data_IF_152468194896
#
_entry.id   IF_152468194896
#
_cell.length_a   1.000
_cell.length_b   1.000
_cell.length_c   1.000
_cell.angle_alpha   90.00
_cell.angle_beta   90.00
_cell.angle_gamma   90.00
#
_symmetry.space_group_name_H-M   'P 1'
#
loop_
_entity.id
_entity.type
_entity.pdbx_description
1 polymer ?
#
# COMPACT_ATOMS: atom_id res chain seq x y z
N UNK A 1 -1.37 2.96 15.10
CA UNK A 1 -1.44 3.29 13.73
C UNK A 1 -0.27 1.94 13.41
N UNK A 2 -0.43 1.12 12.65
CA UNK A 2 0.98 0.45 11.52
C UNK A 2 0.22 0.83 10.57
N UNK A 3 1.66 0.72 9.28
CA UNK A 3 1.33 0.99 8.09
C UNK A 3 1.88 -0.51 7.12
N UNK A 4 1.33 -1.22 6.80
CA UNK A 4 1.83 -1.85 5.92
C UNK A 4 1.69 -2.05 4.67
N UNK A 5 2.76 -3.08 3.77
CA UNK A 5 2.93 -3.14 2.51
C UNK A 5 3.51 -4.39 1.80
N UNK A 6 3.66 -4.55 0.15
CA UNK A 6 4.46 -5.51 0.11
C UNK A 6 5.27 -5.36 -0.29
N UNK A 7 5.94 -4.55 -0.16
CA UNK A 7 7.52 -3.70 0.06
C UNK A 7 7.83 -3.42 -1.76
N UNK A 8 7.08 -3.99 -2.75
CA UNK A 8 7.49 -3.39 -3.86
C UNK A 8 7.67 -2.04 -4.61
N UNK A 9 8.62 -1.63 -5.65
CA UNK A 9 8.48 -0.48 -6.12
C UNK A 9 7.50 0.32 -6.05
N UNK A 10 7.17 1.77 -6.26
CA UNK A 10 6.44 2.66 -6.66
C UNK A 10 5.77 2.83 -5.03
N UNK A 11 4.03 2.43 -5.54
CA UNK A 11 3.11 3.05 -4.06
C UNK A 11 3.46 2.35 -2.74
N UNK A 12 4.00 0.90 -3.02
CA UNK A 12 3.92 -0.03 -1.81
C UNK A 12 5.51 0.50 -1.31
N UNK A 13 6.66 0.66 -1.90
CA UNK A 13 7.65 1.60 -1.34
C UNK A 13 7.31 2.47 -0.65
N UNK A 14 6.88 3.74 -1.10
CA UNK A 14 6.97 5.07 -0.56
C UNK A 14 5.75 5.14 0.37
N UNK A 15 4.89 3.87 0.95
CA UNK A 15 3.94 3.84 1.98
C UNK A 15 4.77 2.90 3.15
N UNK A 16 5.88 2.37 2.82
CA UNK A 16 7.17 2.10 4.08
C UNK A 16 7.51 3.16 4.35
N UNK A 17 8.45 4.04 3.68
CA UNK A 17 9.08 4.81 3.59
C UNK A 17 8.78 5.71 4.07
N UNK A 18 7.32 6.75 4.16
CA UNK A 18 6.62 7.74 4.77
C UNK A 18 6.51 7.00 6.06
N UNK A 19 5.84 5.66 6.01
CA UNK A 19 5.95 5.18 7.70
C UNK A 19 7.76 5.76 8.24
N UNK A 20 8.25 4.70 7.95
CA UNK A 20 9.97 5.10 8.25
C UNK A 20 10.03 6.14 8.97
N UNK A 21 9.89 7.41 8.03
CA UNK A 21 9.85 8.64 7.91
C UNK A 21 9.63 9.24 9.32
N UNK A 22 8.18 9.16 9.73
CA UNK A 22 7.61 9.42 10.43
C UNK A 22 7.55 8.81 11.72
N UNK A 23 8.18 7.69 12.23
CA UNK A 23 8.30 6.90 13.21
C UNK A 23 7.27 6.03 13.02
N UNK A 24 6.43 5.91 12.67
CA UNK A 24 5.06 5.04 12.60
C UNK A 24 5.53 3.49 11.79
N UNK A 25 5.26 2.41 13.07
CA UNK A 25 5.47 0.89 12.59
C UNK A 25 5.08 0.38 11.64
N UNK A 26 5.76 0.20 10.98
CA UNK A 26 5.58 -0.21 9.41
C UNK A 26 6.25 -2.01 9.13
N UNK A 27 5.40 -2.86 8.29
CA UNK A 27 5.61 -4.05 7.75
C UNK A 27 5.27 -4.40 6.79
N UNK A 28 4.72 -5.74 7.04
CA UNK A 28 4.01 -6.52 5.93
C UNK A 28 4.77 -7.85 5.22
N UNK A 29 3.82 -8.40 4.27
CA UNK A 29 3.99 -9.46 3.56
C UNK A 29 4.85 -9.22 2.24
N UNK A 30 6.05 -9.83 1.97
CA UNK A 30 7.02 -9.97 1.04
C UNK A 30 7.02 -11.09 0.09
N UNK A 31 6.89 -11.39 -0.97
CA UNK A 31 7.84 -12.83 -2.32
C UNK A 31 8.87 -13.42 -1.04
N UNK A 32 8.71 -14.64 -1.42
CA UNK A 32 9.72 -15.24 -0.87
C UNK A 32 11.58 -14.55 -1.53
N UNK A 33 12.41 -14.62 -0.82
CA UNK A 33 13.74 -14.26 -0.96
C UNK A 33 12.98 -12.50 -1.11
N UNK A 34 12.42 -11.94 -0.54
CA UNK A 34 12.12 -10.40 -0.79
C UNK A 34 12.09 -9.94 -1.68
N UNK A 35 11.50 -10.55 -3.23
CA UNK A 35 11.44 -10.09 -4.39
C UNK A 35 10.73 -9.12 -4.66
N UNK A 36 11.46 -7.86 -5.63
CA UNK A 36 10.66 -6.36 -6.06
C UNK A 36 11.31 -6.97 -7.57
N UNK A 37 10.27 -5.72 -8.32
CA UNK A 37 10.80 -5.36 -9.95
C UNK A 37 12.11 -4.86 -10.54
N UNK A 38 13.10 -4.60 -9.29
CA UNK A 38 14.60 -4.57 -9.54
C UNK A 38 15.43 -5.72 -8.82
N UNK A 39 15.32 -7.02 -8.21
CA UNK A 39 15.19 -7.78 -7.59
C UNK A 39 15.74 -8.12 -5.77
N UNK A 40 15.52 -7.12 -5.37
CA UNK A 40 15.61 -7.60 -3.57
C UNK A 40 15.09 -6.24 -3.19
N UNK A 41 13.88 -6.54 -2.18
CA UNK A 41 13.40 -5.38 -1.49
C UNK A 41 14.73 -5.07 -0.08
N UNK A 42 15.24 -4.17 0.08
CA UNK A 42 16.41 -3.51 1.24
C UNK A 42 15.65 -4.46 2.51
N UNK A 43 16.83 -4.60 3.25
CA UNK A 43 16.62 -5.29 4.56
C UNK A 43 16.16 -4.53 5.88
N UNK A 44 16.46 -3.17 5.64
CA UNK A 44 15.71 -2.36 6.29
C UNK A 44 14.61 -2.08 6.45
N UNK A 45 13.97 -2.37 5.47
CA UNK A 45 12.08 -2.60 5.49
C UNK A 45 12.15 -3.62 6.81
N UNK A 46 11.13 -3.82 7.87
CA UNK A 46 10.33 -4.80 8.25
C UNK A 46 9.30 -5.95 7.56
N UNK A 47 9.55 -6.15 6.47
CA UNK A 47 8.96 -7.62 5.93
C UNK A 47 9.60 -8.96 6.20
N UNK A 48 8.26 -9.59 6.14
CA UNK A 48 8.02 -10.86 6.41
C UNK A 48 8.11 -11.45 4.70
N UNK A 49 9.20 -12.46 5.09
CA UNK A 49 8.73 -13.37 3.49
C UNK A 49 7.26 -14.26 3.85
N UNK A 50 6.57 -14.36 2.67
CA UNK A 50 5.65 -15.73 2.31
C UNK A 50 6.82 -16.84 1.79
N UNK A 51 7.03 -18.12 2.69
CA UNK A 51 7.27 -18.87 2.39
C UNK A 51 6.88 -19.77 1.58
N UNK A 52 7.82 -19.78 -0.03
CA UNK A 52 7.10 -20.51 -1.11
C UNK A 52 6.12 -19.99 -1.97
N UNK A 53 6.03 -18.62 -1.07
CA UNK A 53 4.86 -17.65 -1.88
C UNK A 53 5.30 -16.51 -2.92
N UNK A 54 4.71 -16.49 -3.93
CA UNK A 54 4.75 -14.76 -5.02
C UNK A 54 3.95 -14.16 -4.85
N UNK A 55 4.11 -13.15 -5.26
CA UNK A 55 3.07 -12.07 -5.41
C UNK A 55 1.51 -12.10 -5.02
N UNK A 56 0.92 -12.88 -5.57
CA UNK A 56 -0.38 -13.30 -5.00
C UNK A 56 -0.67 -13.62 -3.62
N UNK A 57 0.41 -14.26 -3.04
CA UNK A 57 -0.15 -14.69 -1.03
C UNK A 57 0.23 -13.62 -0.56
N UNK A 58 1.34 -13.08 -0.93
CA UNK A 58 2.32 -11.72 -0.25
C UNK A 58 0.87 -10.85 -0.44
N UNK A 59 0.20 -9.98 -1.28
CA UNK A 59 -0.71 -9.78 -1.53
C UNK A 59 -2.37 -9.89 -0.80
N UNK A 60 -2.34 -11.09 -0.76
CA UNK A 60 -3.65 -12.03 0.05
C UNK A 60 -3.55 -11.28 1.24
N UNK A 61 -1.94 -11.87 2.11
CA UNK A 61 -1.41 -11.60 3.26
C UNK A 61 -1.76 -10.08 3.92
N UNK A 62 -0.82 -9.43 2.95
CA UNK A 62 -1.92 -7.97 3.28
C UNK A 62 -2.59 -7.29 3.72
N UNK A 63 -3.39 -8.31 2.67
CA UNK A 63 -5.20 -7.52 2.88
C UNK A 63 -5.80 -8.14 3.86
N UNK A 64 -5.02 -9.45 3.95
CA UNK A 64 -6.04 -10.34 5.39
C UNK A 64 -5.93 -9.47 6.84
N UNK A 65 -4.67 -9.63 7.10
CA UNK A 65 -3.66 -9.05 7.81
C UNK A 65 -3.55 -8.07 8.27
N UNK A 66 -4.28 -6.77 7.42
CA UNK A 66 -4.74 -5.17 7.71
C UNK A 66 -6.07 -5.02 8.58
N UNK A 67 -6.52 -4.44 8.80
CA UNK A 67 -7.71 -3.93 9.06
C UNK A 67 -8.68 -3.13 8.24
N UNK A 68 -7.76 -2.39 7.01
CA UNK A 68 -8.42 -1.83 5.99
C UNK A 68 -6.89 -1.62 4.39
N UNK A 69 -7.55 -1.72 3.54
CA UNK A 69 -6.94 -1.49 2.44
C UNK A 69 -7.07 0.21 1.77
N UNK A 70 -6.27 1.14 1.63
CA UNK A 70 -6.20 2.16 0.78
C UNK A 70 -5.01 1.43 -0.31
N UNK A 71 -6.25 1.80 -1.91
CA UNK A 71 -5.53 0.86 -3.08
C UNK A 71 -5.37 2.56 -4.02
N UNK A 72 -4.20 3.02 -4.37
CA UNK A 72 -3.40 4.10 -5.12
C UNK A 72 -3.84 3.52 -6.62
N UNK A 73 -4.38 4.29 -7.52
CA UNK A 73 -4.33 3.87 -8.94
C UNK A 73 -4.48 5.18 -9.55
N UNK A 74 -3.94 4.68 -10.85
CA UNK A 74 -4.34 5.59 -12.12
C UNK A 74 -4.63 5.24 -13.38
N UNK A 75 -6.40 6.13 -13.63
CA UNK A 75 -7.46 6.09 -14.33
C UNK A 75 -8.07 4.60 -14.22
N UNK A 76 -7.13 3.89 -14.50
CA UNK A 76 -8.27 2.33 -14.05
C UNK A 76 -7.17 1.33 -13.55
N UNK A 77 -7.95 0.65 -12.67
CA UNK A 77 -7.33 -0.39 -11.90
C UNK A 77 -6.62 -1.37 -12.55
N UNK A 78 -5.50 -2.19 -12.81
CA UNK A 78 -5.23 -3.26 -13.25
C UNK A 78 -3.66 -3.44 -12.54
N UNK A 79 -3.03 -4.41 -12.82
CA UNK A 79 -1.82 -5.41 -12.58
C UNK A 79 -2.34 -5.66 -10.72
N UNK A 80 -1.33 -5.20 -10.20
CA UNK A 80 -1.51 -5.38 -8.74
C UNK A 80 -2.45 -4.71 -7.81
N UNK A 81 -3.09 -3.68 -8.56
CA UNK A 81 -3.87 -2.66 -7.59
C UNK A 81 -5.27 -3.36 -7.61
N UNK A 82 -6.17 -3.99 -8.92
CA UNK A 82 -7.20 -4.51 -9.51
C UNK A 82 -7.40 -6.14 -8.67
N UNK A 83 -6.04 -6.70 -8.13
CA UNK A 83 -5.76 -8.30 -8.13
C UNK A 83 -5.87 -7.81 -6.35
N UNK A 84 -5.31 -6.52 -5.64
CA UNK A 84 -5.66 -6.30 -4.77
C UNK A 84 -6.95 -6.26 -3.99
N UNK A 85 -7.63 -4.88 -4.80
CA UNK A 85 -8.95 -4.82 -4.79
C UNK A 85 -10.14 -6.13 -4.55
N UNK A 86 -9.70 -7.26 -6.13
CA UNK A 86 -10.20 -8.64 -5.56
C UNK A 86 -10.05 -9.57 -4.40
N UNK A 87 -8.84 -9.26 -3.75
CA UNK A 87 -8.86 -9.81 -1.97
C UNK A 87 -9.53 -8.83 -1.38
N UNK A 88 -9.76 -8.02 -1.43
CA UNK A 88 -10.21 -7.03 -0.70
C UNK A 88 -12.14 -7.44 -0.62
N UNK A 89 -12.54 -7.22 -1.44
CA UNK A 89 -13.56 -8.17 -2.17
C UNK A 89 -14.07 -9.46 -1.37
N UNK A 90 -13.07 -10.46 -1.39
CA UNK A 90 -13.12 -11.50 -1.30
C UNK A 90 -12.88 -12.19 0.48
N UNK A 91 -12.43 -10.98 0.73
CA UNK A 91 -12.06 -10.99 2.53
C UNK A 91 -13.06 -10.37 2.83
N UNK A 92 -13.98 -9.47 2.68
CA UNK A 92 -14.71 -8.88 3.04
C UNK A 92 -14.04 -7.83 3.85
N UNK A 93 -12.95 -7.02 3.44
CA UNK A 93 -12.03 -6.14 4.00
C UNK A 93 -12.22 -4.98 3.72
N UNK A 94 -12.71 -3.98 4.16
CA UNK A 94 -13.10 -2.35 4.15
C UNK A 94 -11.39 -1.60 3.05
N UNK A 95 -12.09 -1.36 1.98
CA UNK A 95 -11.20 -0.68 1.41
C UNK A 95 -11.41 0.35 0.97
N UNK A 96 -10.33 1.58 0.50
CA UNK A 96 -10.53 3.20 0.07
C UNK A 96 -10.01 2.85 -1.39
N UNK A 97 -10.63 3.42 -2.64
CA UNK A 97 -10.08 3.29 -4.05
C UNK A 97 -9.51 4.82 -4.26
N UNK A 98 -8.27 5.15 -4.48
CA UNK A 98 -7.31 6.82 -4.83
C UNK A 98 -7.43 6.09 -6.18
N UNK A 99 -8.01 7.11 -6.82
CA UNK A 99 -7.82 7.65 -8.62
C UNK A 99 -7.14 8.90 -9.05
N UNK A 100 -5.53 8.96 -8.76
CA UNK A 100 -4.83 9.79 -9.00
C UNK A 100 -5.13 10.49 -10.37
N UNK A 101 -5.86 9.83 -11.12
CA UNK A 101 -5.89 10.77 -12.37
C UNK A 101 -7.23 12.38 -11.98
N UNK A 102 -7.96 11.77 -10.68
CA UNK A 102 -9.35 12.75 -10.13
C UNK A 102 -9.13 13.83 -9.31
N UNK A 103 -7.62 12.96 -8.14
CA UNK A 103 -8.06 13.11 -7.03
C UNK A 103 -6.45 13.66 -6.87
N UNK A 104 -6.17 14.92 -6.60
CA UNK A 104 -4.89 15.31 -5.78
C UNK A 104 -4.37 14.81 -4.65
N UNK A 105 -3.00 15.04 -4.53
CA UNK A 105 -2.40 14.57 -3.50
C UNK A 105 -3.15 14.63 -1.63
N UNK A 106 -3.85 16.05 -1.91
CA UNK A 106 -4.66 16.84 -0.71
C UNK A 106 -5.59 16.35 -0.52
N UNK A 107 -6.63 15.87 -1.54
CA UNK A 107 -7.72 15.27 -1.49
C UNK A 107 -7.54 14.06 -1.15
N UNK A 108 -6.53 13.08 -1.56
CA UNK A 108 -6.22 11.68 -1.45
C UNK A 108 -6.33 11.37 -0.05
N UNK A 109 -5.43 12.46 0.57
CA UNK A 109 -5.02 12.82 2.29
C UNK A 109 -6.33 12.84 3.17
N UNK A 110 -7.36 13.87 2.58
CA UNK A 110 -8.67 13.89 3.16
C UNK A 110 -9.49 12.60 3.13
N UNK A 111 -9.21 12.09 2.32
CA UNK A 111 -10.27 10.72 1.96
C UNK A 111 -9.67 9.64 2.50
N UNK A 112 -8.46 9.86 3.10
CA UNK A 112 -8.02 8.94 4.02
C UNK A 112 -8.19 9.17 5.35
N UNK A 113 -8.01 9.86 5.66
CA UNK A 113 -8.78 10.84 7.23
C UNK A 113 -10.66 10.80 7.26
N UNK A 114 -10.94 10.38 6.66
CA UNK A 114 -12.29 10.04 6.87
C UNK A 114 -12.55 8.68 6.13
N UNK A 115 -11.34 8.02 6.02
CA UNK A 115 -11.68 6.97 5.80
C UNK A 115 -11.29 5.94 7.56
N UNK A 116 -10.32 6.48 7.81
CA UNK A 116 -9.31 6.19 9.01
C UNK A 116 -10.62 6.71 10.08
N UNK A 117 -11.43 7.42 10.07
CA UNK A 117 -12.58 8.15 11.05
C UNK A 117 -13.71 7.03 11.36
N UNK A 118 -13.93 6.52 10.04
CA UNK A 118 -15.36 5.74 9.42
C UNK A 118 -15.27 4.07 9.92
N UNK A 119 -13.93 3.99 10.34
CA UNK A 119 -13.68 2.39 10.62
C UNK A 119 -12.47 2.64 11.32
N UNK A 120 -12.72 1.50 12.83
CA UNK A 120 -11.46 1.62 13.28
C UNK A 120 -10.25 0.64 13.05
N UNK A 121 -9.34 1.57 12.05
CA UNK A 121 -8.19 1.08 11.28
C UNK A 121 -7.21 1.62 12.51
N UNK A 122 -6.43 0.38 12.79
CA UNK A 122 -5.02 0.39 13.65
C UNK A 122 -3.87 -0.17 12.52
N UNK A 123 -4.22 -1.21 11.56
CA UNK A 123 -3.50 -1.58 11.05
C UNK A 123 -4.14 -1.23 9.38
N UNK A 124 -3.24 -0.49 8.49
CA UNK A 124 -3.57 0.19 7.41
C UNK A 124 -2.69 -0.39 6.68
N UNK A 125 -3.36 -1.22 5.21
CA UNK A 125 -2.62 -1.39 4.23
C UNK A 125 -1.99 -0.73 2.75
N UNK A 126 -1.29 -0.34 2.35
CA UNK A 126 -1.34 0.21 1.07
C UNK A 126 -0.74 -0.37 0.03
N UNK A 127 -1.52 -0.09 -1.05
CA UNK A 127 -1.29 -0.98 -2.17
C UNK A 127 -1.83 -0.19 -3.71
N UNK A 128 -0.89 -0.53 -4.63
CA UNK A 128 -0.82 0.19 -5.81
C UNK A 128 0.30 -0.41 -6.75
N UNK A 129 0.54 0.17 -8.27
CA UNK A 129 1.23 -0.37 -9.37
C UNK A 129 2.62 0.03 -8.81
N UNK A 130 3.27 -0.89 -9.51
CA UNK A 130 4.53 -0.41 -9.27
C UNK A 130 5.33 0.27 -10.48
N UNK A 131 6.67 0.57 -10.11
CA UNK A 131 7.20 2.07 -10.83
C UNK A 131 7.37 2.02 -12.01
N UNK A 132 7.63 0.55 -13.13
CA UNK A 132 7.67 0.88 -14.12
C UNK A 132 5.70 0.45 -14.93
N UNK A 133 4.86 0.45 -13.79
CA UNK A 133 3.52 0.58 -14.34
C UNK A 133 3.46 1.99 -14.31
N UNK A 134 3.69 2.67 -13.27
CA UNK A 134 3.25 4.53 -13.33
C UNK A 134 4.48 4.86 -12.34
N UNK A 135 5.47 5.35 -13.24
CA UNK A 135 6.15 6.30 -12.67
C UNK A 135 5.90 7.26 -11.71
N UNK A 136 5.30 8.20 -11.36
CA UNK A 136 5.06 9.00 -10.73
C UNK A 136 4.58 8.90 -9.15
N UNK A 137 3.75 6.96 -9.38
CA UNK A 137 3.24 6.63 -8.53
C UNK A 137 3.77 6.93 -6.80
N UNK A 138 4.83 6.79 -6.78
CA UNK A 138 6.01 6.62 -5.97
C UNK A 138 6.07 8.03 -5.09
N UNK A 139 6.12 9.37 -5.91
CA UNK A 139 6.00 10.76 -5.87
C UNK A 139 4.41 11.28 -5.33
N UNK A 140 3.76 10.60 -5.88
CA UNK A 140 2.19 10.95 -5.52
C UNK A 140 1.59 10.32 -3.91
N UNK A 141 2.12 8.85 -3.83
CA UNK A 141 1.90 8.20 -2.51
C UNK A 141 2.74 9.02 -1.39
N UNK A 142 4.14 9.03 -1.62
CA UNK A 142 4.71 9.85 -0.79
C UNK A 142 3.67 11.36 -0.17
N UNK A 143 3.41 11.80 -1.09
CA UNK A 143 2.93 13.22 -1.21
C UNK A 143 1.06 13.22 -0.60
N UNK A 144 0.75 12.29 -0.63
CA UNK A 144 -0.66 11.99 -0.52
C UNK A 144 -0.87 11.37 1.21
N UNK A 145 0.66 10.62 1.84
CA UNK A 145 0.50 10.01 3.10
C UNK A 145 1.23 11.18 3.93
N UNK A 146 2.34 11.63 3.08
CA UNK A 146 2.79 12.65 4.46
C UNK A 146 1.62 13.77 4.67
N UNK A 147 1.04 14.27 4.09
CA UNK A 147 -0.37 15.05 3.95
C UNK A 147 -1.17 14.44 5.26
N UNK A 148 -1.24 13.48 4.46
CA UNK A 148 -2.77 12.36 6.19
C UNK A 148 -2.17 12.22 7.34
N UNK A 149 -0.69 12.45 7.80
CA UNK A 149 0.14 12.29 8.90
C UNK A 149 0.37 13.57 9.34
N UNK A 150 0.57 14.64 8.86
CA UNK A 150 0.85 15.83 9.25
C UNK A 150 -0.37 16.72 9.79
N UNK A 151 -2.11 15.73 9.41
CA UNK A 151 -3.29 16.67 9.95
C UNK A 151 -3.68 15.88 10.88
#
# INVERSE_FOLDING_TARGET
MKIISGGQTGVDRAALDVALKHGIECGGWCPDHRLDEFGRIPEYYPLQEVERGGFNERTSRNVRDSDATVIIYIDHLQGGADRTLWRCIKHRKPHLLIDAAKVSPQEAANSIIDFMRTHTIDILNVAGPRQSEWAEGYDYTVRALNRFLEL
#
